data_IF_426952673463
#
_entry.id   IF_426952673463
#
_cell.length_a   1.000
_cell.length_b   1.000
_cell.length_c   1.000
_cell.angle_alpha   90.00
_cell.angle_beta   90.00
_cell.angle_gamma   90.00
#
_symmetry.space_group_name_H-M   'P 1'
#
loop_
_entity.id
_entity.type
_entity.pdbx_description
1 polymer ?
#
# COMPACT_ATOMS: atom_id res chain seq x y z
N UNK A 1 10.69 -3.79 -5.79
CA UNK A 1 9.06 -3.50 -4.89
C UNK A 1 9.65 -2.05 -4.33
N UNK A 2 10.71 -2.18 -3.62
CA UNK A 2 11.72 -0.84 -3.30
C UNK A 2 11.74 0.21 -4.45
N UNK A 3 12.54 -0.54 -5.39
CA UNK A 3 13.11 0.52 -6.47
C UNK A 3 12.16 1.86 -6.96
N UNK A 4 10.59 1.16 -7.30
CA UNK A 4 9.29 1.64 -7.60
C UNK A 4 8.84 2.78 -6.53
N UNK A 5 8.64 2.06 -4.84
CA UNK A 5 8.19 3.27 -4.26
C UNK A 5 9.38 4.37 -3.70
N UNK A 6 10.92 3.86 -3.97
CA UNK A 6 11.99 5.20 -3.68
C UNK A 6 11.62 6.00 -4.52
N UNK A 7 11.42 5.54 -6.08
CA UNK A 7 11.51 6.46 -7.17
C UNK A 7 9.98 7.65 -6.95
N UNK A 8 9.03 7.41 -6.50
CA UNK A 8 7.77 7.50 -6.36
C UNK A 8 7.48 8.51 -4.73
N UNK A 9 8.47 8.28 -4.02
CA UNK A 9 8.91 9.01 -2.69
C UNK A 9 7.31 8.28 -1.56
N UNK A 10 7.05 7.24 -2.21
CA UNK A 10 6.17 6.22 -1.14
C UNK A 10 7.58 5.77 0.17
N UNK A 11 7.02 5.78 1.76
CA UNK A 11 8.00 5.81 2.72
C UNK A 11 7.47 3.95 2.54
N UNK A 12 8.48 3.28 3.63
CA UNK A 12 8.36 2.00 3.80
C UNK A 12 6.82 1.88 4.69
N UNK A 13 7.17 2.79 5.93
CA UNK A 13 6.03 2.62 6.46
C UNK A 13 4.56 2.44 5.85
N UNK A 14 4.33 3.41 4.15
CA UNK A 14 3.16 3.40 3.68
C UNK A 14 2.92 2.18 3.03
N UNK A 15 3.80 0.86 2.97
CA UNK A 15 4.38 0.06 1.96
C UNK A 15 3.68 -0.93 2.99
N UNK A 16 3.56 -0.75 4.49
CA UNK A 16 3.94 -1.89 5.82
C UNK A 16 2.49 -1.77 6.09
N UNK A 17 1.92 -0.67 5.81
CA UNK A 17 0.47 -0.50 5.78
C UNK A 17 -0.56 -1.05 4.89
N UNK A 18 -0.19 -0.74 3.68
CA UNK A 18 -0.86 -1.11 2.39
C UNK A 18 -0.60 -2.80 2.25
N UNK A 19 0.55 -3.41 3.08
CA UNK A 19 0.74 -5.12 3.57
C UNK A 19 -0.28 -5.39 4.20
N UNK A 20 -0.47 -4.92 4.93
CA UNK A 20 -1.41 -5.20 6.34
C UNK A 20 -3.11 -4.92 5.60
N UNK A 21 -3.41 -4.04 5.11
CA UNK A 21 -5.04 -3.84 4.33
C UNK A 21 -4.87 -4.88 2.98
N UNK A 22 -3.75 -5.23 2.45
CA UNK A 22 -3.95 -6.24 1.82
C UNK A 22 -4.23 -7.36 2.34
N UNK A 23 -3.40 -7.83 3.54
CA UNK A 23 -3.56 -9.35 4.02
C UNK A 23 -4.71 -9.59 4.16
N UNK A 24 -5.28 -8.73 5.52
CA UNK A 24 -6.48 -8.62 6.03
C UNK A 24 -7.88 -8.79 5.39
N UNK A 25 -7.72 -8.90 3.82
CA UNK A 25 -8.61 -8.39 2.52
C UNK A 25 -8.91 -9.62 2.32
N UNK A 26 -7.57 -10.24 2.06
CA UNK A 26 -7.19 -11.74 1.13
C UNK A 26 -6.98 -12.96 1.80
N UNK A 27 -6.33 -12.74 3.02
CA UNK A 27 -5.92 -13.58 4.03
C UNK A 27 -7.43 -14.79 4.81
N UNK A 28 -8.36 -13.53 4.44
CA UNK A 28 -9.98 -15.17 5.03
C UNK A 28 -10.44 -15.01 3.70
N UNK A 29 -10.27 -14.87 2.46
CA UNK A 29 -10.54 -14.45 1.30
C UNK A 29 -10.34 -16.40 0.76
N UNK A 30 -11.20 -17.20 0.04
CA UNK A 30 -11.02 -18.81 -0.83
C UNK A 30 -10.49 -18.20 -2.10
N UNK A 31 -9.48 -17.11 -2.28
CA UNK A 31 -9.14 -16.84 -3.40
C UNK A 31 -8.24 -17.34 -3.75
N UNK A 32 -7.74 -17.91 -4.87
CA UNK A 32 -6.36 -18.30 -4.92
C UNK A 32 -5.62 -17.98 -6.39
N UNK A 33 -4.38 -17.25 -6.11
CA UNK A 33 -3.82 -16.30 -6.91
C UNK A 33 -2.31 -16.71 -7.56
N UNK A 34 -1.90 -17.14 -8.47
CA UNK A 34 -0.45 -17.95 -8.62
C UNK A 34 0.33 -16.84 -8.51
N UNK A 35 0.23 -15.43 -8.44
CA UNK A 35 1.67 -14.65 -7.71
C UNK A 35 0.96 -13.52 -6.91
N UNK A 36 1.19 -13.95 -5.99
CA UNK A 36 0.52 -13.13 -4.83
C UNK A 36 1.31 -12.01 -4.80
N UNK A 37 2.99 -11.87 -4.87
CA UNK A 37 3.57 -10.94 -4.94
C UNK A 37 3.27 -9.87 -5.91
N UNK A 38 3.19 -10.37 -7.42
CA UNK A 38 2.61 -9.30 -8.48
C UNK A 38 1.66 -8.52 -8.06
N UNK A 39 0.27 -9.39 -6.96
CA UNK A 39 -0.68 -8.83 -6.79
C UNK A 39 -0.67 -7.78 -5.86
N UNK A 40 0.08 -7.86 -4.74
CA UNK A 40 0.68 -6.93 -4.24
C UNK A 40 1.32 -5.93 -4.93
N UNK A 41 2.28 -5.93 -5.64
CA UNK A 41 3.12 -5.15 -6.54
C UNK A 41 2.20 -4.13 -7.18
N UNK A 42 1.17 -4.30 -7.77
CA UNK A 42 0.04 -3.91 -8.40
C UNK A 42 -0.80 -3.29 -7.30
N UNK A 43 -1.14 -3.37 -6.03
CA UNK A 43 -2.17 -3.11 -5.17
C UNK A 43 -1.54 -1.32 -4.32
N UNK A 44 -0.08 -1.88 -4.29
CA UNK A 44 0.86 -0.11 -4.09
C UNK A 44 1.06 0.31 -5.45
N UNK A 45 1.52 -0.13 -6.59
CA UNK A 45 1.78 1.08 -7.77
C UNK A 45 0.11 1.82 -8.00
N UNK A 46 -1.03 1.21 -7.78
CA UNK A 46 -2.38 1.69 -8.73
C UNK A 46 -2.99 2.23 -7.29
N UNK A 47 -1.97 2.10 -5.83
CA UNK A 47 -2.62 2.71 -4.38
C UNK A 47 -4.17 2.12 -4.23
N UNK A 48 -4.69 0.93 -4.61
CA UNK A 48 -6.19 -0.05 -4.50
C UNK A 48 -6.95 0.76 -3.24
N UNK A 49 -6.00 0.98 -2.44
CA UNK A 49 -6.89 1.21 -0.89
C UNK A 49 -6.43 2.78 -0.03
N UNK A 50 -6.29 3.79 -1.70
CA UNK A 50 -6.03 4.53 -1.40
C UNK A 50 -5.43 5.52 -0.13
N UNK A 51 -4.12 4.98 0.26
CA UNK A 51 -3.66 5.54 1.44
C UNK A 51 -3.10 6.78 1.17
N UNK A 52 -2.49 7.05 0.48
CA UNK A 52 -1.36 8.20 0.06
C UNK A 52 -2.02 9.06 -1.08
N UNK A 53 -1.58 10.12 -1.18
CA UNK A 53 -1.58 10.90 -2.35
C UNK A 53 0.10 11.57 -2.44
N UNK A 54 0.24 12.15 -3.85
CA UNK A 54 1.61 12.52 -4.59
C UNK A 54 1.18 14.05 -4.86
N UNK A 55 2.15 15.09 -4.43
CA UNK A 55 2.24 15.94 -5.22
C UNK A 55 3.51 16.36 -5.80
N UNK A 56 3.51 17.12 -6.42
CA UNK A 56 4.62 17.55 -7.39
C UNK A 56 5.54 17.95 -6.69
N UNK A 57 7.01 17.58 -6.41
CA UNK A 57 8.43 17.96 -5.95
C UNK A 57 8.06 17.10 -4.40
N UNK A 58 7.02 16.80 -3.87
CA UNK A 58 7.03 16.27 -2.53
C UNK A 58 6.98 14.80 -2.55
N UNK A 59 7.23 14.24 -1.41
CA UNK A 59 7.21 12.80 -1.27
C UNK A 59 5.96 12.36 -0.71
N UNK A 60 4.97 10.95 -1.04
CA UNK A 60 4.07 11.16 -1.07
C UNK A 60 3.09 10.67 0.82
N UNK A 61 2.24 11.72 0.42
CA UNK A 61 2.02 12.31 2.22
C UNK A 61 0.55 10.99 2.20
N UNK A 62 -0.12 10.46 3.55
CA UNK A 62 -0.92 10.14 3.74
C UNK A 62 -2.21 10.82 3.65
N UNK A 63 -3.43 9.78 2.95
CA UNK A 63 -4.81 10.51 3.16
C UNK A 63 -5.44 10.44 4.38
N UNK A 64 -6.02 11.31 4.51
CA UNK A 64 -7.14 10.77 5.90
C UNK A 64 -7.16 8.71 5.99
N UNK A 65 -8.15 8.49 4.98
CA UNK A 65 -7.97 6.68 4.67
C UNK A 65 -6.38 5.92 5.23
N UNK A 66 -5.52 6.46 4.30
CA UNK A 66 -4.42 6.03 5.15
C UNK A 66 -3.73 6.35 6.78
N UNK A 67 -4.30 7.75 6.71
CA UNK A 67 -3.76 7.52 8.65
C UNK A 67 -4.63 6.97 9.73
N UNK A 68 -5.85 6.83 9.03
CA UNK A 68 -7.03 5.61 9.48
C UNK A 68 -6.45 4.14 10.17
N UNK A 69 -6.15 3.93 9.07
CA UNK A 69 -5.12 2.41 8.77
C UNK A 69 -3.75 2.18 9.26
N UNK A 70 -3.30 3.32 9.24
CA UNK A 70 -1.78 3.13 10.55
C UNK A 70 -2.26 3.64 11.87
N UNK A 71 -2.96 4.22 11.83
CA UNK A 71 -3.26 3.96 13.64
C UNK A 71 -4.15 2.83 13.90
N UNK A 72 -4.77 2.19 13.04
CA UNK A 72 -5.74 0.93 13.16
C UNK A 72 -4.63 -0.02 13.27
N UNK A 73 -3.28 0.01 12.96
CA UNK A 73 -2.34 -1.12 12.91
C UNK A 73 -1.23 -1.14 13.93
N UNK A 74 -1.40 0.40 14.70
CA UNK A 74 -0.27 0.56 15.84
C UNK A 74 -0.73 0.01 16.98
#
# INVERSE_FOLDING_TARGET
>A
MFDYADKVGIDQEMVVVCWREFRDAYLPSKKTQADWRAHFRNAVRRNWYKLWYLKDGEPAAWTTAGEQARRAAA
#
